data_IF_462503395615
#
_entry.id   IF_462503395615
#
_cell.length_a   1.000
_cell.length_b   1.000
_cell.length_c   1.000
_cell.angle_alpha   90.00
_cell.angle_beta   90.00
_cell.angle_gamma   90.00
#
_symmetry.space_group_name_H-M   'P 1'
#
loop_
_entity.id
_entity.type
_entity.pdbx_description
1 polymer ?
#
# COMPACT_ATOMS: atom_id res chain seq x y z
N UNK A 1 -8.16 14.83 -6.81
CA UNK A 1 -7.06 14.41 -7.58
C UNK A 1 -7.21 15.60 -8.48
N UNK A 2 -8.05 15.44 -8.94
CA UNK A 2 -8.54 16.25 -10.48
C UNK A 2 -8.25 17.38 -10.44
N UNK A 3 -9.44 18.04 -9.53
CA UNK A 3 -9.54 19.52 -8.86
C UNK A 3 -8.26 20.62 -8.63
N UNK A 4 -7.09 19.30 -7.74
CA UNK A 4 -5.91 19.79 -7.35
C UNK A 4 -5.13 20.47 -8.15
N UNK A 5 -5.00 19.59 -9.43
CA UNK A 5 -3.90 19.29 -10.81
C UNK A 5 -4.68 20.45 -11.53
N UNK A 6 -6.24 21.43 -11.58
CA UNK A 6 -6.38 22.29 -12.46
C UNK A 6 -6.47 23.16 -12.05
N UNK A 7 -6.43 23.43 -10.77
CA UNK A 7 -6.60 24.73 -9.71
C UNK A 7 -5.34 25.78 -10.19
N UNK A 8 -5.97 27.11 -10.41
CA UNK A 8 -5.31 27.76 -11.03
C UNK A 8 -4.18 28.53 -9.06
N UNK A 9 -4.89 28.15 -8.20
CA UNK A 9 -4.64 28.53 -6.85
C UNK A 9 -3.45 27.58 -6.39
N UNK A 10 -3.13 26.42 -6.90
CA UNK A 10 -2.77 25.28 -6.54
C UNK A 10 -1.56 24.91 -7.86
N UNK A 11 -0.07 24.79 -7.13
CA UNK A 11 0.83 24.55 -8.31
C UNK A 11 1.25 23.11 -7.74
N UNK A 12 0.87 21.89 -8.58
CA UNK A 12 1.37 20.62 -8.28
C UNK A 12 2.51 20.30 -8.38
N UNK A 13 3.30 20.20 -7.81
CA UNK A 13 4.91 19.37 -8.26
C UNK A 13 4.64 17.51 -7.49
N UNK A 14 4.45 16.92 -8.64
CA UNK A 14 4.66 16.12 -8.38
C UNK A 14 5.83 15.10 -9.21
N UNK A 15 6.26 13.78 -8.42
CA UNK A 15 7.39 13.49 -8.69
C UNK A 15 8.58 14.53 -8.30
N UNK A 16 8.43 15.29 -7.17
CA UNK A 16 9.20 16.04 -6.60
C UNK A 16 9.16 15.90 -5.19
N UNK A 17 10.49 16.03 -4.30
CA UNK A 17 10.57 15.98 -3.37
C UNK A 17 10.80 17.57 -2.72
N UNK A 18 10.78 18.21 -1.01
CA UNK A 18 11.47 19.03 -0.67
C UNK A 18 13.12 18.54 0.00
N UNK A 19 13.87 19.03 -1.34
CA UNK A 19 15.39 19.02 -0.19
C UNK A 19 15.68 19.92 0.78
N UNK A 20 15.54 21.09 0.62
CA UNK A 20 15.82 22.65 1.76
C UNK A 20 14.86 23.10 2.03
N UNK A 21 14.72 23.40 3.38
CA UNK A 21 14.03 24.25 4.56
C UNK A 21 14.76 25.53 4.78
N UNK A 22 14.75 26.70 5.11
CA UNK A 22 14.98 28.03 5.31
C UNK A 22 14.19 29.19 5.81
N UNK A 23 14.90 30.01 6.73
CA UNK A 23 13.87 30.88 7.23
C UNK A 23 13.23 30.48 8.31
N UNK A 24 11.87 31.21 7.82
CA UNK A 24 11.01 31.67 9.16
C UNK A 24 9.65 31.46 9.12
N UNK A 25 8.49 31.24 10.06
CA UNK A 25 7.35 31.74 9.97
C UNK A 25 7.06 32.72 9.03
N UNK A 26 6.30 32.76 7.84
CA UNK A 26 5.78 34.01 7.08
C UNK A 26 6.56 34.55 6.21
N UNK A 27 8.02 33.91 6.06
CA UNK A 27 9.38 33.78 5.07
C UNK A 27 10.20 32.94 5.05
N UNK A 28 9.15 31.47 4.58
CA UNK A 28 10.04 30.21 4.21
C UNK A 28 10.72 30.26 3.08
N UNK A 29 11.72 29.58 2.56
CA UNK A 29 12.39 29.18 1.39
C UNK A 29 12.59 27.91 1.29
N UNK A 30 12.06 27.38 0.59
CA UNK A 30 12.35 25.87 -0.17
C UNK A 30 12.70 25.48 -1.26
N UNK A 31 14.14 24.61 -1.27
CA UNK A 31 13.85 24.26 -2.28
C UNK A 31 13.50 23.05 -2.49
N UNK A 32 12.74 22.95 -4.03
CA UNK A 32 12.20 21.26 -4.32
C UNK A 32 12.65 20.79 -5.39
N UNK A 33 13.20 19.55 -5.32
CA UNK A 33 13.86 18.83 -6.29
C UNK A 33 12.93 18.13 -6.70
N UNK A 34 12.95 18.42 -8.52
CA UNK A 34 11.72 17.98 -9.53
C UNK A 34 13.07 16.89 -10.06
N UNK A 35 12.63 15.75 -9.95
CA UNK A 35 12.62 14.32 -10.34
C UNK A 35 13.10 14.66 -11.93
N UNK A 36 13.73 13.90 -12.51
CA UNK A 36 13.91 13.71 -13.60
C UNK A 36 12.87 12.49 -14.32
N UNK A 37 11.66 12.62 -14.67
CA UNK A 37 10.62 11.52 -15.29
C UNK A 37 11.24 10.83 -16.31
N UNK A 38 12.05 11.32 -17.20
CA UNK A 38 12.61 11.22 -18.39
C UNK A 38 11.20 11.20 -19.78
N UNK A 39 10.16 12.25 -19.39
CA UNK A 39 9.33 12.26 -20.09
C UNK A 39 8.98 13.86 -20.19
N UNK A 40 9.06 14.71 -20.82
CA UNK A 40 8.10 15.91 -21.21
C UNK A 40 6.95 16.17 -20.69
N UNK A 41 6.33 16.48 -19.72
CA UNK A 41 5.15 16.75 -18.74
C UNK A 41 3.81 18.03 -19.54
N UNK A 42 4.77 18.30 -20.28
CA UNK A 42 3.86 19.58 -21.35
C UNK A 42 3.83 18.59 -22.88
N UNK A 43 4.49 17.67 -23.29
CA UNK A 43 3.90 17.39 -24.33
C UNK A 43 3.60 15.51 -24.56
N UNK A 44 3.65 15.23 -23.71
CA UNK A 44 2.63 13.75 -22.44
C UNK A 44 1.09 13.95 -22.47
N UNK A 45 0.72 13.46 -23.38
CA UNK A 45 -1.03 13.66 -23.60
C UNK A 45 -1.11 12.10 -22.56
N UNK A 46 -0.53 11.47 -22.17
CA UNK A 46 -0.96 10.07 -21.18
C UNK A 46 -1.59 9.01 -22.05
N UNK A 47 -1.34 8.75 -23.15
CA UNK A 47 -1.83 7.49 -24.32
C UNK A 47 -1.36 6.37 -24.53
N UNK A 48 -0.41 6.26 -23.50
CA UNK A 48 0.35 4.92 -22.42
C UNK A 48 0.68 4.11 -23.61
N UNK A 49 1.01 4.28 -25.18
CA UNK A 49 1.61 3.62 -25.91
C UNK A 49 2.86 3.04 -25.83
N UNK A 50 3.60 4.13 -25.26
CA UNK A 50 5.07 3.52 -24.56
C UNK A 50 5.26 2.69 -23.53
N UNK A 51 4.42 2.22 -22.39
CA UNK A 51 4.29 1.51 -21.27
C UNK A 51 4.02 0.43 -22.15
N UNK A 52 2.90 0.09 -22.86
CA UNK A 52 2.47 -0.97 -23.38
C UNK A 52 3.98 -1.63 -23.91
N UNK A 53 4.07 -0.63 -24.93
CA UNK A 53 5.49 -1.78 -25.70
C UNK A 53 6.58 -2.02 -24.88
N UNK A 54 6.68 -1.29 -23.95
CA UNK A 54 8.28 -1.59 -22.76
C UNK A 54 8.13 -2.69 -22.62
N UNK A 55 9.59 -3.56 -22.69
CA UNK A 55 9.66 -5.49 -22.95
C UNK A 55 9.98 -5.65 -21.34
N UNK A 56 10.21 -4.60 -20.18
CA UNK A 56 10.90 -4.72 -19.23
C UNK A 56 9.81 -5.35 -18.28
N UNK A 57 9.39 -5.95 -16.97
CA UNK A 57 8.97 -6.88 -16.48
C UNK A 57 9.03 -6.26 -15.32
N UNK A 58 8.79 -5.32 -14.20
CA UNK A 58 9.12 -5.75 -12.70
C UNK A 58 8.05 -5.83 -11.74
N UNK A 59 8.21 -6.48 -10.93
CA UNK A 59 7.49 -6.14 -9.55
C UNK A 59 7.07 -4.62 -9.58
N UNK A 60 5.67 -4.84 -9.18
CA UNK A 60 4.36 -3.29 -9.29
C UNK A 60 4.65 -3.02 -7.51
N UNK A 61 5.04 -1.51 -7.17
CA UNK A 61 5.24 -1.62 -5.96
C UNK A 61 3.87 -0.96 -5.21
N UNK A 62 3.29 -0.36 -6.16
CA UNK A 62 2.15 -0.06 -6.02
C UNK A 62 0.93 -0.83 -5.83
N UNK A 63 1.30 -2.18 -6.40
CA UNK A 63 0.42 -3.69 -6.28
C UNK A 63 0.77 -4.68 -4.98
N UNK A 64 1.78 -4.23 -4.51
CA UNK A 64 2.62 -4.52 -3.26
C UNK A 64 3.13 -6.49 -3.78
N UNK A 65 3.76 -5.51 -5.08
CA UNK A 65 4.12 -6.85 -5.61
C UNK A 65 3.55 -8.11 -6.26
N UNK A 66 2.00 -8.01 -6.20
CA UNK A 66 1.54 -9.01 -6.73
C UNK A 66 1.18 -8.88 -8.31
N UNK A 67 1.09 -7.58 -8.59
CA UNK A 67 1.82 -7.32 -10.26
C UNK A 67 2.66 -6.83 -10.64
N UNK A 68 2.70 -6.57 -12.34
CA UNK A 68 4.05 -6.36 -12.51
C UNK A 68 3.46 -4.96 -13.59
N UNK A 69 5.10 -4.01 -13.28
CA UNK A 69 4.85 -3.29 -13.86
C UNK A 69 5.79 -3.26 -15.38
N UNK A 70 6.05 -1.95 -15.94
CA UNK A 70 7.14 -2.08 -16.48
C UNK A 70 8.08 -0.84 -16.40
N UNK A 71 9.31 -0.73 -17.16
CA UNK A 71 10.29 0.25 -16.57
C UNK A 71 9.52 1.68 -17.00
N UNK A 72 8.90 1.95 -17.56
CA UNK A 72 8.31 3.25 -18.59
C UNK A 72 6.62 2.93 -17.94
N UNK A 73 6.29 3.79 -16.83
CA UNK A 73 4.42 3.48 -15.99
C UNK A 73 4.03 4.78 -15.49
N UNK A 74 2.89 4.73 -15.11
CA UNK A 74 2.33 4.79 -14.40
C UNK A 74 2.12 4.58 -13.61
N UNK A 75 1.45 5.23 -12.28
CA UNK A 75 1.37 3.74 -10.77
C UNK A 75 -0.02 3.63 -11.03
N UNK A 76 -0.91 4.12 -11.46
CA UNK A 76 -2.42 3.63 -11.39
C UNK A 76 -2.52 4.25 -12.66
N UNK A 77 -3.71 3.44 -13.06
CA UNK A 77 -4.85 4.09 -14.25
C UNK A 77 -5.56 5.35 -14.02
N UNK A 78 -5.28 5.95 -13.06
CA UNK A 78 -6.27 6.59 -12.71
C UNK A 78 -5.19 8.05 -12.12
N UNK A 79 -3.77 7.81 -12.41
CA UNK A 79 -3.11 8.54 -11.81
C UNK A 79 -2.90 10.00 -12.41
N UNK A 80 -2.60 11.03 -11.39
CA UNK A 80 -2.72 12.34 -11.62
C UNK A 80 -1.55 13.34 -11.36
N UNK A 81 -0.72 13.25 -12.09
CA UNK A 81 -1.22 13.84 -13.70
C UNK A 81 -0.93 12.47 -14.01
N UNK A 82 -1.83 12.40 -15.29
CA UNK A 82 -1.38 10.75 -16.22
C UNK A 82 0.24 10.67 -17.06
N UNK A 83 0.73 11.27 -16.29
CA UNK A 83 2.26 11.53 -17.36
C UNK A 83 3.41 10.32 -16.21
N UNK A 84 3.81 9.54 -17.40
CA UNK A 84 4.79 8.13 -17.30
C UNK A 84 5.94 8.44 -16.49
N UNK A 85 6.60 7.91 -15.69
CA UNK A 85 7.67 8.26 -15.50
C UNK A 85 8.93 6.74 -15.93
N UNK A 86 10.29 7.28 -16.51
CA UNK A 86 11.03 6.35 -16.33
C UNK A 86 11.81 5.85 -15.28
N UNK A 87 11.58 4.36 -14.64
CA UNK A 87 12.37 4.12 -13.61
C UNK A 87 14.37 3.57 -14.11
N UNK A 88 14.71 4.62 -13.86
CA UNK A 88 16.00 4.44 -14.61
C UNK A 88 16.96 3.29 -13.81
N UNK A 89 16.58 2.53 -12.91
CA UNK A 89 17.60 1.63 -12.81
C UNK A 89 17.09 0.91 -13.23
N UNK A 90 16.19 0.74 -13.89
CA UNK A 90 15.36 -0.67 -14.28
C UNK A 90 15.82 -0.52 -16.16
N UNK A 91 15.54 0.86 -16.53
CA UNK A 91 15.65 0.69 -17.79
C UNK A 91 16.92 0.08 -18.72
N UNK A 92 16.51 -0.56 -19.64
CA UNK A 92 17.40 -0.82 -20.32
C UNK A 92 18.00 0.33 -21.56
N UNK A 93 17.75 1.10 -21.45
CA UNK A 93 18.29 1.90 -22.75
C UNK A 93 19.42 3.38 -21.80
N UNK A 94 18.99 2.88 -20.42
CA UNK A 94 19.48 4.15 -19.68
C UNK A 94 20.64 3.26 -18.70
N UNK A 95 20.75 2.18 -18.81
CA UNK A 95 21.81 1.13 -18.14
C UNK A 95 22.66 0.73 -18.98
N UNK A 96 21.99 0.09 -20.61
CA UNK A 96 22.59 -0.89 -21.24
C UNK A 96 22.95 -0.64 -22.94
N UNK A 97 22.37 1.39 -23.24
CA UNK A 97 21.53 1.69 -24.44
C UNK A 97 21.47 0.69 -25.48
N UNK A 98 20.36 -0.28 -25.00
CA UNK A 98 20.25 -1.61 -26.09
C UNK A 98 18.41 -1.38 -26.38
N UNK A 99 17.54 -0.22 -25.88
CA UNK A 99 16.36 -0.29 -25.90
C UNK A 99 15.90 1.09 -26.71
N UNK A 100 14.96 1.71 -27.40
CA UNK A 100 14.43 2.95 -27.57
C UNK A 100 13.22 3.08 -27.90
N UNK A 101 12.54 1.89 -27.51
CA UNK A 101 10.85 1.36 -28.18
C UNK A 101 9.84 2.47 -27.79
N UNK A 102 10.28 2.99 -26.56
CA UNK A 102 9.17 3.99 -26.10
C UNK A 102 9.08 5.37 -26.70
N UNK A 103 10.50 5.78 -26.89
CA UNK A 103 10.96 7.13 -27.69
C UNK A 103 10.55 6.68 -29.19
N UNK A 104 10.80 6.12 -30.06
CA UNK A 104 10.14 5.36 -31.35
C UNK A 104 8.69 5.51 -31.57
N UNK A 105 7.75 4.81 -30.71
CA UNK A 105 6.47 4.46 -30.64
C UNK A 105 5.85 6.06 -30.02
N UNK A 106 6.31 6.83 -29.48
CA UNK A 106 6.10 8.28 -29.12
C UNK A 106 5.59 9.56 -29.92
N UNK A 107 3.84 9.52 -30.42
CA UNK A 107 3.83 10.18 -31.54
C UNK A 107 3.81 11.77 -30.99
N UNK A 108 4.22 11.79 -29.88
CA UNK A 108 4.06 13.53 -29.24
C UNK A 108 6.00 13.76 -28.72
N UNK A 109 6.63 12.73 -29.32
CA UNK A 109 8.21 13.00 -29.19
C UNK A 109 8.72 13.65 -27.64
N UNK A 110 7.43 12.72 -26.17
CA UNK A 110 7.82 13.37 -24.75
C UNK A 110 8.68 12.65 -24.34
N UNK A 111 9.66 11.61 -24.74
CA UNK A 111 10.49 10.56 -24.03
C UNK A 111 11.71 11.92 -24.47
N UNK A 112 12.33 12.05 -23.44
CA UNK A 112 13.80 12.67 -22.80
C UNK A 112 14.69 11.86 -22.38
N UNK A 113 15.20 11.26 -22.39
CA UNK A 113 16.53 10.01 -21.58
C UNK A 113 17.77 11.43 -20.94
N UNK A 114 17.47 12.39 -21.51
CA UNK A 114 18.83 13.32 -20.98
C UNK A 114 17.92 14.45 -19.91
N UNK A 115 16.85 14.09 -20.16
CA UNK A 115 16.31 15.02 -19.01
C UNK A 115 16.98 14.97 -17.44
N UNK A 116 17.55 16.24 -16.91
CA UNK A 116 18.13 16.29 -15.46
C UNK A 116 16.61 16.79 -14.47
N UNK A 117 17.43 16.15 -13.08
CA UNK A 117 16.50 16.82 -11.58
C UNK A 117 16.62 18.29 -12.45
N UNK A 118 15.85 19.34 -11.73
CA UNK A 118 15.61 20.64 -11.64
C UNK A 118 15.10 20.81 -10.59
N UNK A 119 16.13 22.03 -9.92
CA UNK A 119 15.93 22.82 -8.34
C UNK A 119 15.28 23.55 -8.56
N UNK A 120 13.83 23.76 -8.12
CA UNK A 120 13.34 25.13 -7.91
C UNK A 120 12.76 25.81 -6.59
N UNK A 121 13.33 26.93 -6.44
CA UNK A 121 13.20 27.79 -5.07
C UNK A 121 12.47 28.17 -5.30
N UNK A 122 10.87 28.15 -4.24
CA UNK A 122 9.90 29.23 -4.27
C UNK A 122 9.93 29.62 -2.32
N UNK A 123 8.91 30.15 -2.58
CA UNK A 123 8.99 31.11 -1.07
C UNK A 123 7.34 31.01 -0.59
N UNK A 124 7.14 30.87 1.03
CA UNK A 124 6.10 30.25 1.38
C UNK A 124 5.53 30.66 2.56
N UNK A 125 4.62 31.07 3.11
CA UNK A 125 4.14 31.67 4.21
C UNK A 125 4.43 30.70 5.79
N UNK A 126 4.08 29.66 5.31
CA UNK A 126 3.22 28.46 6.24
C UNK A 126 3.63 27.02 5.51
N UNK A 127 4.41 26.08 5.98
CA UNK A 127 3.91 24.62 5.77
C UNK A 127 3.35 23.78 6.27
N UNK A 128 2.64 22.77 5.76
CA UNK A 128 1.43 21.89 5.70
C UNK A 128 2.44 20.50 5.84
N UNK A 129 2.60 19.75 6.76
CA UNK A 129 3.16 18.48 6.85
C UNK A 129 2.23 17.28 6.61
N UNK A 130 2.29 16.34 5.39
CA UNK A 130 0.71 15.38 5.23
C UNK A 130 1.34 14.60 4.18
N UNK A 131 2.39 13.72 4.59
CA UNK A 131 3.42 12.56 4.21
C UNK A 131 2.63 11.09 4.91
N UNK A 132 2.17 11.39 5.06
CA UNK A 132 1.21 9.91 5.53
C UNK A 132 1.84 8.90 6.61
N UNK A 133 1.81 7.72 5.87
CA UNK A 133 2.10 6.71 7.04
C UNK A 133 3.04 5.50 6.11
N UNK A 134 3.55 4.36 6.40
CA UNK A 134 4.14 3.16 5.95
C UNK A 134 3.20 1.93 6.96
N UNK A 135 3.45 0.90 6.21
CA UNK A 135 2.81 -0.89 6.88
C UNK A 135 4.38 -1.21 7.68
N UNK A 136 4.02 -1.35 8.50
CA UNK A 136 4.91 -2.06 9.82
C UNK A 136 5.76 -3.43 8.87
N UNK A 137 7.10 -3.90 9.05
CA UNK A 137 8.20 -4.80 8.98
C UNK A 137 7.01 -5.80 9.90
N UNK A 138 6.28 -6.94 9.13
CA UNK A 138 5.81 -8.07 9.53
C UNK A 138 6.19 -9.23 9.57
N UNK A 139 7.38 -9.07 8.75
CA UNK A 139 8.39 -10.46 8.62
C UNK A 139 9.11 -10.44 9.35
N UNK A 140 9.50 -10.04 10.90
CA UNK A 140 9.65 -10.40 12.00
C UNK A 140 8.76 -11.38 12.86
N UNK A 141 7.49 -11.31 12.66
CA UNK A 141 6.78 -12.63 13.06
C UNK A 141 7.00 -13.96 12.38
N UNK A 142 8.07 -14.77 12.66
CA UNK A 142 8.36 -15.28 11.82
C UNK A 142 7.14 -16.75 12.17
N UNK A 143 6.41 -16.87 13.01
CA UNK A 143 5.64 -17.67 13.42
C UNK A 143 4.18 -17.43 12.47
N UNK A 144 3.84 -16.34 11.97
CA UNK A 144 2.95 -16.29 10.93
C UNK A 144 3.63 -16.90 9.23
N UNK A 145 4.58 -17.04 9.19
CA UNK A 145 5.02 -17.43 7.51
C UNK A 145 4.87 -16.30 7.09
N UNK A 146 5.29 -15.25 7.22
CA UNK A 146 5.50 -14.36 5.74
C UNK A 146 6.48 -14.66 5.11
N UNK A 147 6.63 -14.30 3.77
CA UNK A 147 7.48 -14.69 3.12
C UNK A 147 7.50 -16.44 2.33
N UNK A 148 7.57 -17.11 3.83
CA UNK A 148 7.54 -18.16 3.67
C UNK A 148 6.72 -18.66 2.96
N UNK A 149 5.07 -18.67 3.45
CA UNK A 149 4.02 -19.27 3.10
C UNK A 149 3.24 -18.44 2.19
N UNK A 150 3.36 -18.59 0.50
CA UNK A 150 2.79 -17.45 -0.59
C UNK A 150 1.21 -17.03 -0.26
N UNK A 151 0.23 -17.78 0.39
CA UNK A 151 -1.19 -17.56 0.89
C UNK A 151 -1.07 -16.76 2.13
N UNK A 152 0.32 -16.71 2.74
CA UNK A 152 -0.42 -15.45 3.88
C UNK A 152 0.44 -13.84 3.60
N UNK A 153 -0.79 -13.23 3.38
CA UNK A 153 -0.19 -11.73 3.15
C UNK A 153 -1.21 -11.03 4.17
N UNK A 154 -1.05 -9.55 3.40
CA UNK A 154 -1.50 -8.46 4.44
C UNK A 154 -2.50 -7.87 4.19
N UNK A 155 -3.62 -7.02 4.55
CA UNK A 155 -4.73 -6.23 4.56
C UNK A 155 -4.31 -5.32 3.21
N UNK A 156 -3.06 -4.59 3.11
CA UNK A 156 -2.47 -4.26 1.31
C UNK A 156 -2.83 -4.94 0.47
N UNK A 157 -2.11 -6.21 0.46
CA UNK A 157 -2.25 -7.18 -0.86
C UNK A 157 -3.86 -7.18 -0.87
N UNK A 158 -4.24 -7.54 0.15
CA UNK A 158 -6.40 -7.74 0.05
C UNK A 158 -6.57 -6.76 -0.75
N UNK A 159 -6.17 -5.46 -0.42
CA UNK A 159 -7.52 -4.33 -0.99
C UNK A 159 -6.78 -4.17 -2.89
N UNK A 160 -5.11 -4.63 -2.55
CA UNK A 160 -4.60 -4.92 -4.24
C UNK A 160 -5.44 -5.90 -5.17
N UNK A 161 -5.84 -7.11 -4.65
CA UNK A 161 -7.15 -8.22 -4.85
C UNK A 161 -7.88 -7.84 -5.24
N UNK A 162 -8.48 -7.04 -4.44
CA UNK A 162 -10.35 -6.50 -4.27
C UNK A 162 -10.33 -5.48 -5.56
N UNK A 163 -9.16 -4.22 -5.39
CA UNK A 163 -9.37 -3.14 -6.15
C UNK A 163 -9.61 -4.00 -7.84
N UNK A 164 -10.86 -3.09 -8.68
CA UNK A 164 -11.15 -3.99 -10.07
C UNK A 164 -9.92 -3.01 -11.00
N UNK A 165 -9.66 -2.22 -10.52
CA UNK A 165 -8.14 -2.14 -11.38
C UNK A 165 -6.85 -2.47 -11.09
N UNK A 166 -7.05 -3.14 -10.18
CA UNK A 166 -5.74 -4.06 -9.33
C UNK A 166 -5.11 -5.32 -10.12
N UNK A 167 -4.17 -5.82 -10.08
CA UNK A 167 -3.28 -6.95 -10.58
C UNK A 167 -3.67 -8.06 -10.48
N UNK A 168 -5.30 -8.73 -9.86
CA UNK A 168 -6.20 -9.61 -10.16
C UNK A 168 -7.82 -9.25 -10.74
N UNK A 169 -7.73 -8.19 -10.90
CA UNK A 169 -8.98 -7.62 -11.85
C UNK A 169 -10.22 -7.51 -10.51
N UNK A 170 -9.77 -7.75 -9.63
CA UNK A 170 -11.22 -7.78 -8.52
C UNK A 170 -11.40 -8.85 -7.96
N UNK A 171 -10.23 -9.90 -8.61
CA UNK A 171 -10.47 -11.27 -7.83
C UNK A 171 -9.97 -11.63 -6.80
N UNK A 172 -10.22 -12.21 -5.61
CA UNK A 172 -9.41 -12.47 -4.43
C UNK A 172 -9.45 -14.07 -4.94
N UNK A 173 -7.65 -14.13 -5.13
CA UNK A 173 -7.36 -15.44 -5.31
C UNK A 173 -5.87 -15.58 -4.46
N UNK A 174 -5.48 -17.09 -4.53
CA UNK A 174 -4.79 -17.93 -3.39
C UNK A 174 -3.26 -17.48 -4.75
N UNK A 175 -2.56 -16.77 -3.99
CA UNK A 175 -1.21 -16.12 -4.37
C UNK A 175 -0.02 -17.32 -4.89
N UNK A 176 0.11 -18.42 -4.06
CA UNK A 176 0.76 -19.97 -4.78
C UNK A 176 -0.41 -20.25 -6.25
N UNK A 177 -1.40 -19.75 -6.21
CA UNK A 177 -1.74 -20.96 -7.28
C UNK A 177 -2.79 -20.23 -8.22
N UNK A 178 -3.24 -19.13 -8.05
CA UNK A 178 -4.14 -18.26 -8.99
C UNK A 178 -5.59 -18.96 -8.55
N UNK A 179 -6.07 -20.05 -7.83
CA UNK A 179 -7.34 -20.48 -7.51
C UNK A 179 -7.60 -19.23 -6.37
N UNK A 180 -9.64 -19.23 -6.67
CA UNK A 180 -10.12 -18.73 -5.55
C UNK A 180 -10.05 -18.64 -4.32
N UNK A 181 -10.46 -18.32 -3.37
CA UNK A 181 -9.87 -17.95 -2.35
C UNK A 181 -11.46 -18.53 -1.40
N UNK A 182 -11.62 -19.32 -0.89
CA UNK A 182 -12.74 -20.11 0.07
C UNK A 182 -12.95 -20.02 1.26
N UNK A 183 -11.83 -20.13 2.17
CA UNK A 183 -11.66 -19.58 3.01
C UNK A 183 -10.60 -18.65 3.63
N UNK A 184 -10.77 -17.56 4.45
CA UNK A 184 -9.49 -15.90 4.64
C UNK A 184 -10.07 -15.94 6.49
N UNK A 185 -8.86 -16.24 6.44
CA UNK A 185 -8.43 -16.10 8.44
C UNK A 185 -7.58 -14.63 8.00
N UNK A 186 -8.33 -13.61 9.15
CA UNK A 186 -7.62 -12.30 9.12
C UNK A 186 -7.32 -12.46 10.44
N UNK A 187 -5.95 -11.86 10.85
CA UNK A 187 -5.16 -11.97 12.04
C UNK A 187 -5.14 -10.30 12.49
N UNK A 188 -5.96 -9.84 13.29
CA UNK A 188 -5.38 -8.23 13.87
C UNK A 188 -4.32 -7.99 14.47
N UNK A 189 -4.40 -7.29 14.83
CA UNK A 189 -3.18 -6.49 15.89
C UNK A 189 -1.47 -7.31 15.15
N UNK A 190 -1.52 -7.52 13.96
CA UNK A 190 0.14 -7.85 13.94
C UNK A 190 0.79 -6.05 13.55
N UNK A 191 1.88 -6.52 14.56
CA UNK A 191 2.67 -5.32 14.78
C UNK A 191 2.27 -4.36 15.79
N UNK A 192 1.00 -4.44 15.81
CA UNK A 192 0.32 -3.25 16.89
C UNK A 192 -0.05 -3.61 18.70
N UNK A 193 -0.34 -3.12 19.29
CA UNK A 193 -0.46 -3.55 20.69
C UNK A 193 0.83 -4.20 20.98
N UNK A 194 1.81 -4.77 20.69
CA UNK A 194 2.97 -5.72 21.15
C UNK A 194 4.22 -4.76 21.23
N UNK A 195 4.15 -4.75 22.81
CA UNK A 195 5.71 -3.80 23.53
C UNK A 195 6.72 -4.44 23.12
N UNK A 196 7.09 -5.80 23.18
CA UNK A 196 7.94 -7.00 22.81
C UNK A 196 8.35 -6.85 21.53
N UNK A 197 7.88 -6.59 20.76
CA UNK A 197 8.47 -6.94 19.03
C UNK A 197 7.72 -6.02 18.12
N UNK A 198 6.72 -4.98 18.56
CA UNK A 198 5.75 -3.96 17.29
C UNK A 198 6.06 -2.87 18.24
N UNK A 199 4.85 -2.19 18.31
CA UNK A 199 4.18 -1.10 18.35
C UNK A 199 3.61 -1.31 19.56
N UNK A 200 3.81 -0.42 20.40
CA UNK A 200 3.07 -0.23 21.82
C UNK A 200 1.28 0.23 21.46
N UNK A 201 1.38 0.91 20.67
CA UNK A 201 0.27 1.60 20.04
C UNK A 201 -0.91 1.05 19.18
N UNK A 202 -2.20 1.72 18.92
CA UNK A 202 -3.24 0.78 18.15
C UNK A 202 -3.24 1.55 17.34
N UNK A 203 -2.91 0.94 16.08
CA UNK A 203 -2.96 1.49 14.31
C UNK A 203 -4.34 2.61 14.07
N UNK A 204 -5.29 1.79 14.84
CA UNK A 204 -6.78 2.53 14.87
C UNK A 204 -7.53 2.12 13.59
N UNK A 205 -7.18 1.69 12.28
CA UNK A 205 -7.74 1.54 11.51
C UNK A 205 -8.14 -0.03 11.00
N UNK A 206 -7.17 -0.76 11.85
CA UNK A 206 -7.15 -2.64 11.15
C UNK A 206 -8.35 -3.29 11.73
N UNK A 207 -9.58 -2.64 12.65
CA UNK A 207 -11.04 -3.81 13.22
C UNK A 207 -11.70 -3.41 11.94
N UNK A 208 -11.23 -1.81 11.15
CA UNK A 208 -12.34 -1.54 10.52
C UNK A 208 -12.30 -1.95 9.15
N UNK A 209 -10.64 -1.81 8.64
CA UNK A 209 -10.92 -1.80 7.43
C UNK A 209 -10.62 -3.76 6.78
N UNK A 210 -10.80 -4.32 7.97
CA UNK A 210 -10.86 -6.00 7.96
C UNK A 210 -12.08 -6.32 8.21
N UNK A 211 -13.18 -5.72 8.72
CA UNK A 211 -14.86 -5.80 8.65
C UNK A 211 -15.13 -5.21 7.32
N UNK A 212 -14.65 -4.64 6.52
CA UNK A 212 -14.86 -3.63 5.09
C UNK A 212 -14.50 -5.07 3.96
N UNK A 213 -12.77 -6.04 4.74
CA UNK A 213 -12.67 -6.65 3.94
C UNK A 213 -13.21 -7.96 3.91
N UNK A 214 -14.36 -8.36 4.70
CA UNK A 214 -14.62 -9.62 5.06
C UNK A 214 -15.85 -9.51 4.50
N UNK A 215 -16.72 -8.28 4.95
CA UNK A 215 -17.82 -7.66 4.04
C UNK A 215 -17.55 -7.99 2.43
N UNK A 216 -16.84 -7.27 1.76
CA UNK A 216 -16.21 -7.54 0.48
C UNK A 216 -15.70 -8.86 -0.19
N UNK A 217 -15.21 -9.80 0.65
CA UNK A 217 -14.99 -10.89 0.81
C UNK A 217 -16.49 -12.00 0.02
N UNK A 218 -17.27 -11.76 0.89
CA UNK A 218 -18.96 -12.54 1.00
C UNK A 218 -19.12 -11.55 -0.11
N UNK A 219 -19.45 -10.09 -0.67
CA UNK A 219 -20.42 -9.39 -1.63
C UNK A 219 -19.10 -10.67 -3.24
N UNK A 220 -18.29 -10.75 -3.38
CA UNK A 220 -17.72 -11.45 -4.14
C UNK A 220 -18.08 -12.86 -4.54
N UNK A 221 -17.85 -13.75 -3.06
CA UNK A 221 -18.28 -14.98 -2.77
C UNK A 221 -19.15 -15.23 -1.66
N UNK A 222 -20.69 -15.80 -2.01
CA UNK A 222 -20.91 -15.47 -0.72
C UNK A 222 -21.05 -16.73 0.14
N UNK A 223 -20.14 -17.69 -0.67
CA UNK A 223 -20.09 -19.19 -0.48
C UNK A 223 -18.76 -18.77 0.61
N UNK A 224 -18.03 -17.84 0.32
CA UNK A 224 -16.40 -17.70 1.01
C UNK A 224 -16.72 -17.50 2.88
N UNK A 225 -15.79 -18.01 3.57
CA UNK A 225 -15.80 -17.95 5.12
C UNK A 225 -14.83 -16.92 5.53
N UNK A 226 -14.88 -16.47 6.24
CA UNK A 226 -14.24 -15.27 6.49
C UNK A 226 -13.83 -15.41 8.60
N UNK A 227 -13.19 -15.67 8.61
CA UNK A 227 -13.03 -15.88 10.35
C UNK A 227 -11.54 -14.80 10.56
N UNK A 228 -12.09 -13.74 11.85
CA UNK A 228 -11.61 -12.83 12.29
C UNK A 228 -10.90 -13.08 13.68
N UNK A 229 -9.63 -13.28 13.65
CA UNK A 229 -8.60 -13.39 15.04
C UNK A 229 -8.75 -12.22 15.80
N UNK A 230 -9.17 -11.27 16.73
CA UNK A 230 -8.89 -10.06 17.33
C UNK A 230 -8.59 -10.29 18.97
N UNK A 231 -8.35 -9.27 19.49
CA UNK A 231 -8.11 -8.86 20.83
C UNK A 231 -9.49 -7.88 21.67
N UNK A 232 -9.77 -6.75 21.00
CA UNK A 232 -10.59 -5.44 21.06
C UNK A 232 -11.01 -5.64 19.76
N UNK A 233 -12.59 -5.13 19.38
CA UNK A 233 -12.95 -4.36 18.08
C UNK A 233 -12.79 -3.38 18.55
N UNK A 234 -12.37 -2.62 18.02
CA UNK A 234 -12.08 -0.88 18.02
C UNK A 234 -13.06 -0.34 17.17
N UNK A 235 -14.14 -0.10 17.12
CA UNK A 235 -15.46 0.57 16.12
C UNK A 235 -15.76 2.25 16.65
N UNK A 236 -14.46 2.74 16.88
CA UNK A 236 -14.68 4.33 18.16
C UNK A 236 -15.45 5.26 16.90
N UNK A 237 -16.10 5.27 15.24
CA UNK A 237 -15.91 6.28 14.83
C UNK A 237 -18.02 5.74 14.65
N UNK A 238 -18.52 7.20 13.87
CA UNK A 238 -19.93 6.69 13.50
C UNK A 238 -20.18 5.87 12.56
N UNK A 239 -21.15 5.25 13.27
CA UNK A 239 -21.87 4.22 12.58
C UNK A 239 -20.70 2.90 12.01
N UNK A 240 -19.93 3.14 13.19
CA UNK A 240 -18.62 1.98 13.05
C UNK A 240 -19.08 0.19 13.78
N UNK A 241 -19.69 0.90 14.74
CA UNK A 241 -20.43 -0.60 15.74
C UNK A 241 -21.53 -1.30 14.64
N UNK A 242 -22.23 -0.54 14.06
CA UNK A 242 -23.60 -0.72 13.40
C UNK A 242 -22.63 -1.31 12.13
N UNK A 243 -21.72 -1.02 11.82
CA UNK A 243 -20.86 -1.60 10.63
C UNK A 243 -20.70 -2.99 10.50
N UNK A 244 -19.62 -3.22 11.79
CA UNK A 244 -18.96 -4.56 12.52
C UNK A 244 -20.28 -5.53 12.95
N UNK A 245 -21.53 -5.20 13.10
CA UNK A 245 -22.64 -5.90 13.71
C UNK A 245 -23.04 -6.58 12.38
N UNK A 246 -23.37 -5.70 11.50
CA UNK A 246 -24.08 -5.96 10.03
C UNK A 246 -22.61 -7.15 9.10
N UNK A 247 -21.68 -6.81 9.23
CA UNK A 247 -20.87 -8.37 8.97
C UNK A 247 -20.51 -9.30 9.67
N UNK A 248 -20.70 -9.22 11.22
CA UNK A 248 -20.95 -10.46 11.80
C UNK A 248 -22.81 -10.73 11.52
N UNK A 249 -23.54 -10.78 11.73
CA UNK A 249 -24.82 -11.04 11.66
C UNK A 249 -25.51 -10.96 10.18
N UNK A 250 -25.53 -10.30 9.15
CA UNK A 250 -25.77 -10.72 7.79
C UNK A 250 -24.52 -11.04 6.57
N UNK A 251 -23.44 -10.97 6.95
CA UNK A 251 -22.29 -11.58 6.22
C UNK A 251 -21.62 -12.69 6.70
N UNK A 252 -21.94 -13.24 8.52
CA UNK A 252 -21.48 -14.26 8.84
C UNK A 252 -20.58 -14.25 9.37
N UNK A 253 -19.41 -13.01 8.85
CA UNK A 253 -18.06 -13.65 9.13
C UNK A 253 -17.85 -13.51 10.59
N UNK A 254 -17.23 -14.54 11.00
CA UNK A 254 -16.86 -15.15 12.77
C UNK A 254 -15.53 -14.71 13.11
N UNK A 255 -16.34 -14.08 14.14
CA UNK A 255 -15.28 -13.29 15.03
C UNK A 255 -14.98 -14.25 16.29
N UNK A 256 -13.46 -14.43 16.58
CA UNK A 256 -12.75 -15.57 17.10
C UNK A 256 -12.07 -14.40 18.07
N UNK A 257 -12.76 -14.00 19.70
CA UNK A 257 -11.41 -13.54 20.57
C UNK A 257 -10.41 -14.53 20.79
N UNK A 258 -9.32 -13.55 20.55
CA UNK A 258 -7.86 -14.39 21.09
C UNK A 258 -6.67 -13.93 19.55
N UNK A 259 -5.55 -14.04 20.26
CA UNK A 259 -4.47 -14.18 19.75
C UNK A 259 -4.12 -15.32 18.82
N UNK A 260 -3.94 -15.48 17.40
CA UNK A 260 -3.26 -16.51 16.76
C UNK A 260 -1.46 -16.82 17.28
N UNK A 261 -1.76 -17.68 17.71
CA UNK A 261 -0.40 -18.66 18.11
C UNK A 261 0.85 -18.67 16.96
N UNK A 262 0.34 -19.03 16.02
CA UNK A 262 1.43 -19.91 14.78
C UNK A 262 0.34 -20.15 13.36
N UNK A 263 1.28 -20.57 12.37
CA UNK A 263 0.37 -20.57 11.01
C UNK A 263 1.86 -21.81 11.00
N UNK A 264 1.20 -22.53 10.17
CA UNK A 264 2.17 -23.75 9.76
C UNK A 264 1.42 -24.34 8.73
N UNK A 265 2.25 -25.69 8.06
CA UNK A 265 1.26 -26.41 7.10
C UNK A 265 0.99 -27.74 7.21
N UNK A 266 -0.51 -28.39 7.62
CA UNK A 266 -0.11 -29.46 7.55
C UNK A 266 -1.23 -30.36 6.21
N UNK A 267 -1.00 -30.92 5.81
CA UNK A 267 -1.44 -31.92 4.48
C UNK A 267 -2.05 -31.29 3.20
N UNK A 268 -0.55 -30.00 3.29
CA UNK A 268 -0.41 -29.31 2.08
C UNK A 268 -1.52 -28.04 2.32
N UNK A 269 -2.20 -28.05 3.58
CA UNK A 269 -3.39 -26.71 3.98
C UNK A 269 -2.21 -25.83 5.14
N UNK A 270 -2.82 -24.67 4.72
CA UNK A 270 -2.12 -24.19 6.04
C UNK A 270 -3.50 -24.20 7.01
N UNK A 271 -2.44 -23.80 8.16
CA UNK A 271 -3.37 -24.25 9.60
C UNK A 271 -3.11 -23.04 10.43
N UNK A 272 -4.10 -22.19 11.08
CA UNK A 272 -4.14 -20.76 11.92
C UNK A 272 -4.53 -21.48 12.73
N UNK A 273 -3.43 -21.67 14.09
CA UNK A 273 -3.57 -21.85 15.12
C UNK A 273 -4.07 -20.24 16.32
N UNK A 274 -5.09 -20.60 17.22
CA UNK A 274 -5.17 -19.40 18.16
C UNK A 274 -5.78 -19.98 19.26
N UNK A 275 -6.58 -19.22 19.97
CA UNK A 275 -7.69 -19.36 21.20
C UNK A 275 -8.90 -18.62 20.80
N UNK A 276 -9.98 -18.96 21.25
CA UNK A 276 -11.22 -18.13 21.46
C UNK A 276 -11.20 -18.02 23.27
N UNK A 277 -10.86 -16.72 23.69
CA UNK A 277 -10.99 -16.87 25.18
C UNK A 277 -12.02 -16.85 25.62
N UNK A 278 -13.53 -16.36 24.94
CA UNK A 278 -15.11 -16.60 25.14
C UNK A 278 -15.33 -17.79 25.27
N UNK A 279 -14.82 -18.96 24.66
CA UNK A 279 -15.05 -20.66 24.97
C UNK A 279 -14.03 -21.05 25.98
N UNK A 280 -13.12 -20.40 25.80
CA UNK A 280 -11.44 -20.93 26.45
C UNK A 280 -11.02 -22.00 25.92
N UNK A 281 -11.20 -21.84 24.24
CA UNK A 281 -10.89 -23.69 23.69
C UNK A 281 -9.27 -22.56 22.97
N UNK A 282 -8.77 -23.90 22.32
CA UNK A 282 -7.75 -24.09 21.20
C UNK A 282 -8.46 -24.16 20.44
N UNK A 283 -8.54 -22.75 19.52
CA UNK A 283 -8.80 -22.84 17.84
C UNK A 283 -8.02 -23.71 16.70
N UNK A 284 -8.08 -23.87 15.82
CA UNK A 284 -7.63 -24.74 14.41
C UNK A 284 -8.11 -24.32 13.51
N UNK A 285 -8.19 -23.44 12.42
CA UNK A 285 -8.69 -23.24 11.61
C UNK A 285 -7.59 -23.88 10.24
N UNK A 286 -8.09 -24.40 9.14
CA UNK A 286 -7.40 -24.30 7.75
C UNK A 286 -8.08 -22.97 6.89
N UNK A 287 -6.85 -22.26 6.17
CA UNK A 287 -7.14 -21.27 6.00
C UNK A 287 -6.40 -21.68 3.86
N UNK A 288 -7.18 -20.83 3.14
CA UNK A 288 -6.98 -21.20 1.86
C UNK A 288 -6.15 -19.90 1.58
N UNK A 289 -6.34 -18.43 2.60
CA UNK A 289 -5.75 -17.10 2.43
C UNK A 289 -5.62 -16.64 4.19
N UNK A 290 -4.67 -16.34 4.18
CA UNK A 290 -4.24 -15.53 5.50
C UNK A 290 -4.15 -14.28 5.45
N UNK A 291 -4.41 -13.13 5.76
CA UNK A 291 -4.28 -11.72 5.56
C UNK A 291 -3.81 -11.44 7.10
N UNK A 292 -2.63 -10.62 7.00
CA UNK A 292 -2.44 -10.18 8.27
C UNK A 292 -2.81 -8.27 8.25
N UNK A 293 -3.47 -8.55 9.61
CA UNK A 293 -4.13 -6.91 9.87
C UNK A 293 -2.63 -6.08 10.16
N UNK A 294 -1.73 -5.66 9.70
CA UNK A 294 -0.66 -5.30 9.73
C UNK A 294 -0.57 -3.42 10.47
N UNK A 295 0.36 -3.38 11.51
CA UNK A 295 0.33 -2.07 11.92
C UNK A 295 0.94 -0.73 11.21
N UNK A 296 0.22 0.20 11.28
CA UNK A 296 1.20 1.60 10.42
C UNK A 296 1.96 2.21 11.67
N UNK A 297 2.90 2.70 10.62
CA UNK A 297 4.03 3.32 11.24
C UNK A 297 4.42 4.59 10.71
N UNK A 298 5.30 5.44 11.12
CA UNK A 298 5.73 6.93 10.14
C UNK A 298 6.69 6.13 9.13
N UNK A 299 6.79 7.07 8.26
CA UNK A 299 7.70 6.65 6.96
C UNK A 299 9.13 6.85 7.18
N UNK A 300 10.24 6.22 6.48
CA UNK A 300 11.44 6.22 7.11
C UNK A 300 11.76 6.90 7.31
N UNK A 301 11.61 8.18 6.40
CA UNK A 301 12.12 9.10 6.26
C UNK A 301 11.23 10.47 6.89
N UNK A 302 10.33 10.11 7.76
CA UNK A 302 9.70 11.15 8.67
C UNK A 302 10.50 11.44 9.71
N UNK A 303 11.31 11.31 10.24
CA UNK A 303 12.32 11.91 11.23
C UNK A 303 13.66 12.79 10.55
N UNK A 304 13.91 12.42 9.51
CA UNK A 304 14.73 13.38 8.19
C UNK A 304 13.91 14.47 8.04
N UNK A 305 12.88 14.82 7.46
CA UNK A 305 11.68 15.66 7.23
C UNK A 305 11.33 16.06 8.49
N UNK A 306 11.06 16.02 9.74
CA UNK A 306 10.87 16.28 10.95
C UNK A 306 12.58 17.39 11.28
N UNK A 307 13.39 16.36 11.41
CA UNK A 307 14.70 17.61 11.67
C UNK A 307 15.15 18.75 10.85
N UNK A 308 14.31 18.85 8.95
CA UNK A 308 14.28 19.53 8.03
C UNK A 308 13.79 20.72 8.38
N UNK A 309 12.95 20.64 8.50
CA UNK A 309 11.59 21.25 9.25
C UNK A 309 11.65 22.25 10.65
N UNK A 310 12.35 21.64 11.77
CA UNK A 310 12.68 22.08 12.87
C UNK A 310 11.20 21.64 13.84
N UNK A 311 10.17 20.44 13.61
CA UNK A 311 9.20 20.42 14.28
C UNK A 311 9.41 18.82 15.34
N UNK A 312 8.73 19.21 16.58
CA UNK A 312 9.25 17.70 17.35
C UNK A 312 8.27 16.60 16.44
N UNK A 313 8.84 15.20 17.24
CA UNK A 313 7.87 14.32 16.91
C UNK A 313 7.96 13.38 18.45
N UNK A 314 6.95 12.30 18.33
CA UNK A 314 6.79 11.85 19.78
C UNK A 314 7.65 10.34 19.69
N UNK A 315 7.88 9.47 21.13
CA UNK A 315 8.51 8.73 21.24
C UNK A 315 8.55 7.17 19.88
N UNK A 316 7.43 7.11 19.75
CA UNK A 316 6.99 6.56 18.26
C UNK A 316 7.64 6.74 16.88
N UNK A 317 8.10 7.93 16.90
CA UNK A 317 8.39 9.08 15.66
C UNK A 317 7.48 9.16 15.30
N UNK A 318 6.52 9.63 15.40
CA UNK A 318 5.22 10.08 14.80
C UNK A 318 5.07 11.59 14.72
#
# INVERSE_FOLDING_TARGET
>A
MVEVNQSDLIKLHTFSEVEEVSGYVGNFKVKIRKKARLVDENKCNGCGTCWQRCPVRLPSEFDMNLGKRKAIYVPFPQAVPNVPVIDQKNCLYINKKKCGICKKVCPFEAIDFEQKDEIVEEKFGAIIVATGFTMFDHSIYGEYGYGKYKNVTTGLHFERMLNSSGPTGGKIIRPSDGKEVKKVVFIQCVGSRDEARGMPYCSRLCCMYTAKQALLLKEHNPEAEAYVFYIDIRAAGKNYEEFVERVQNEYGATYLRGRVSKIFQRNGKLMVRGCDTLSGTQIEIDADLVVLATALIARPDAVELAQMLHIPYDQNRL
#
